data_IF_193438772593
#
_entry.id   IF_193438772593
#
_cell.length_a   1.000
_cell.length_b   1.000
_cell.length_c   1.000
_cell.angle_alpha   90.00
_cell.angle_beta   90.00
_cell.angle_gamma   90.00
#
_symmetry.space_group_name_H-M   'P 1'
#
loop_
_entity.id
_entity.type
_entity.pdbx_description
1 polymer ?
#
# COMPACT_ATOMS: atom_id res chain seq x y z
N UNK A 1 2.89 -17.73 -0.06
CA UNK A 1 4.84 -18.18 0.87
C UNK A 1 5.45 -19.51 0.26
N UNK A 2 4.57 -20.47 0.18
CA UNK A 2 5.93 -21.60 -0.74
C UNK A 2 6.26 -20.83 -2.06
N UNK A 3 4.87 -20.81 -2.94
CA UNK A 3 5.03 -20.33 -4.37
C UNK A 3 6.30 -18.92 -4.27
N UNK A 4 6.01 -18.03 -3.60
CA UNK A 4 7.31 -16.76 -3.43
C UNK A 4 8.87 -17.28 -2.76
N UNK A 5 8.89 -18.45 -2.43
CA UNK A 5 10.19 -19.21 -1.67
C UNK A 5 10.29 -19.81 -2.91
N UNK A 6 9.88 -20.09 -3.95
CA UNK A 6 10.04 -21.24 -5.38
C UNK A 6 10.70 -19.84 -6.02
N UNK A 7 9.90 -18.94 -6.63
CA UNK A 7 10.24 -17.46 -7.42
C UNK A 7 11.64 -17.16 -6.68
N UNK A 8 11.50 -16.79 -5.45
CA UNK A 8 12.79 -16.13 -5.15
C UNK A 8 14.21 -16.67 -5.06
N UNK A 9 13.79 -18.33 -4.53
CA UNK A 9 15.49 -19.03 -4.74
C UNK A 9 15.56 -19.12 -6.27
N UNK A 10 14.59 -19.37 -7.47
CA UNK A 10 14.78 -19.55 -8.71
C UNK A 10 15.52 -18.34 -9.35
N UNK A 11 14.85 -16.93 -9.18
CA UNK A 11 15.47 -15.74 -9.66
C UNK A 11 16.76 -15.22 -8.96
N UNK A 12 16.93 -15.50 -7.72
CA UNK A 12 18.01 -14.76 -6.84
C UNK A 12 18.88 -15.88 -7.16
N UNK A 13 18.68 -16.98 -7.39
CA UNK A 13 19.98 -18.01 -8.07
C UNK A 13 20.86 -17.68 -9.32
N UNK A 14 19.77 -17.68 -10.47
CA UNK A 14 20.07 -16.69 -11.86
C UNK A 14 20.25 -15.51 -11.55
N UNK A 15 20.00 -14.57 -11.08
CA UNK A 15 20.41 -13.08 -11.21
C UNK A 15 21.52 -12.79 -10.43
N UNK A 16 21.92 -13.99 -9.53
CA UNK A 16 23.25 -13.83 -8.59
C UNK A 16 22.97 -12.07 -7.31
N UNK A 17 21.99 -12.26 -7.23
CA UNK A 17 21.15 -10.90 -6.23
C UNK A 17 19.69 -11.44 -5.73
N UNK A 18 19.16 -11.14 -4.79
CA UNK A 18 17.72 -10.66 -3.96
C UNK A 18 17.17 -10.58 -4.88
N UNK A 19 16.08 -10.71 -5.63
CA UNK A 19 15.06 -10.61 -6.54
C UNK A 19 13.59 -11.09 -5.91
N UNK A 20 13.26 -9.64 -5.16
CA UNK A 20 11.56 -10.17 -4.85
C UNK A 20 10.59 -10.66 -6.08
N UNK A 21 10.32 -11.66 -6.32
CA UNK A 21 9.14 -12.01 -7.75
C UNK A 21 7.89 -11.13 -7.50
N UNK A 22 7.29 -10.86 -8.06
CA UNK A 22 5.97 -10.54 -8.15
C UNK A 22 5.51 -8.75 -8.25
N UNK A 23 4.59 -8.64 -7.80
CA UNK A 23 3.89 -7.12 -7.68
C UNK A 23 4.23 -6.66 -6.56
N UNK A 24 4.08 -7.66 -5.33
CA UNK A 24 4.03 -7.04 -3.66
C UNK A 24 5.31 -7.19 -3.18
N UNK A 25 5.09 -6.27 -2.06
CA UNK A 25 6.70 -6.20 -1.29
C UNK A 25 6.89 -7.18 -0.65
N UNK A 26 5.87 -7.88 0.14
CA UNK A 26 5.86 -8.76 1.23
C UNK A 26 6.08 -10.05 0.23
N UNK A 27 6.05 -11.09 1.20
CA UNK A 27 6.85 -12.45 1.42
C UNK A 27 5.86 -13.63 0.49
N UNK A 28 4.93 -12.86 -0.56
CA UNK A 28 3.75 -13.67 -0.90
C UNK A 28 3.34 -13.55 -2.65
N UNK A 29 3.38 -14.40 -3.30
CA UNK A 29 3.06 -14.40 -4.82
C UNK A 29 1.07 -14.60 -4.46
N UNK A 30 0.62 -13.16 -5.18
CA UNK A 30 -0.94 -13.59 -5.09
C UNK A 30 -0.87 -14.89 -5.98
N UNK A 31 -0.48 -14.87 -7.23
CA UNK A 31 -0.45 -15.52 -8.72
C UNK A 31 -0.28 -17.07 -7.87
N UNK A 32 0.03 -17.50 -7.37
CA UNK A 32 0.67 -18.81 -6.77
C UNK A 32 -0.86 -19.21 -5.27
N UNK A 33 -1.12 -18.05 -4.63
CA UNK A 33 -2.26 -18.12 -3.64
C UNK A 33 -3.68 -18.76 -4.24
N UNK A 34 -3.87 -17.72 -5.60
CA UNK A 34 -4.83 -17.95 -6.07
C UNK A 34 -5.28 -19.50 -7.03
N UNK A 35 -3.95 -19.58 -7.03
CA UNK A 35 -3.34 -20.72 -8.31
C UNK A 35 -3.55 -22.19 -7.40
N UNK A 36 -3.27 -21.97 -6.39
CA UNK A 36 -3.82 -23.06 -5.28
C UNK A 36 -4.76 -23.49 -4.99
N UNK A 37 -5.54 -22.03 -4.85
CA UNK A 37 -7.02 -21.81 -4.45
C UNK A 37 -7.75 -23.05 -5.64
N UNK A 38 -7.77 -22.17 -6.82
CA UNK A 38 -8.57 -22.95 -7.46
C UNK A 38 -8.27 -24.44 -8.14
N UNK A 39 -6.69 -24.84 -8.44
CA UNK A 39 -6.40 -25.68 -8.91
C UNK A 39 -7.07 -26.86 -7.41
N UNK A 40 -7.36 -26.45 -5.95
CA UNK A 40 -7.92 -27.34 -4.74
C UNK A 40 -9.53 -28.06 -5.20
N UNK A 41 -10.15 -26.64 -6.04
CA UNK A 41 -11.92 -26.76 -6.81
C UNK A 41 -11.23 -27.63 -7.80
N UNK A 42 -10.75 -27.34 -8.58
CA UNK A 42 -10.47 -28.32 -10.02
C UNK A 42 -10.23 -29.82 -9.79
N UNK A 43 -9.35 -30.19 -8.40
CA UNK A 43 -8.86 -31.10 -8.13
C UNK A 43 -10.40 -32.34 -7.41
N UNK A 44 -11.00 -31.40 -6.90
CA UNK A 44 -12.18 -31.51 -5.96
C UNK A 44 -13.61 -31.91 -7.33
N UNK A 45 -13.51 -31.16 -8.25
CA UNK A 45 -14.52 -31.22 -9.42
C UNK A 45 -13.95 -32.48 -10.33
N UNK A 46 -12.91 -32.92 -10.47
CA UNK A 46 -12.47 -33.93 -11.23
C UNK A 46 -11.76 -35.08 -10.38
N UNK A 47 -11.70 -35.18 -9.33
CA UNK A 47 -10.98 -36.22 -8.38
C UNK A 47 -11.22 -37.96 -9.06
N UNK A 48 -12.49 -38.37 -9.90
CA UNK A 48 -12.87 -39.66 -10.25
C UNK A 48 -12.23 -39.54 -11.88
N UNK A 49 -11.96 -38.50 -12.29
CA UNK A 49 -11.52 -38.22 -13.73
C UNK A 49 -10.57 -38.70 -14.00
N UNK A 50 -10.28 -39.13 -15.41
CA UNK A 50 -9.19 -39.51 -16.07
C UNK A 50 -8.04 -38.68 -16.24
N UNK A 51 -6.80 -39.48 -16.31
CA UNK A 51 -5.56 -38.49 -16.20
C UNK A 51 -5.40 -37.16 -17.10
N UNK A 52 -5.86 -37.67 -18.49
CA UNK A 52 -6.01 -36.76 -19.81
C UNK A 52 -6.86 -35.76 -19.17
N UNK A 53 -8.59 -35.79 -18.65
CA UNK A 53 -9.34 -34.63 -18.46
C UNK A 53 -8.48 -33.58 -17.16
N UNK A 54 -8.04 -34.47 -16.45
CA UNK A 54 -7.35 -33.46 -15.67
C UNK A 54 -6.38 -33.00 -15.95
N UNK A 55 -5.31 -33.12 -16.93
CA UNK A 55 -4.17 -32.54 -17.19
C UNK A 55 -4.82 -31.00 -18.39
N UNK A 56 -6.18 -31.40 -19.07
CA UNK A 56 -6.64 -30.74 -19.50
C UNK A 56 -7.28 -29.69 -18.89
N UNK A 57 -7.95 -29.89 -17.83
CA UNK A 57 -8.62 -28.47 -16.49
C UNK A 57 -7.23 -28.43 -16.28
N UNK A 58 -6.04 -28.81 -15.72
CA UNK A 58 -5.29 -28.05 -15.10
C UNK A 58 -4.17 -27.67 -16.32
N UNK A 59 -4.35 -27.47 -17.42
CA UNK A 59 -3.62 -26.88 -18.54
C UNK A 59 -4.21 -25.01 -18.71
N UNK A 60 -5.92 -25.56 -18.53
CA UNK A 60 -6.52 -24.02 -18.62
C UNK A 60 -6.79 -23.65 -17.45
N UNK A 61 -6.84 -24.08 -16.41
CA UNK A 61 -6.79 -22.95 -15.07
C UNK A 61 -5.23 -22.83 -14.74
N UNK A 62 -4.14 -23.26 -15.30
CA UNK A 62 -2.43 -22.73 -14.82
C UNK A 62 -2.32 -21.40 -15.85
N UNK A 63 -2.59 -21.78 -17.23
CA UNK A 63 -2.22 -21.09 -18.64
C UNK A 63 -2.91 -19.87 -18.77
N UNK A 64 -4.48 -19.94 -18.09
CA UNK A 64 -5.39 -18.92 -17.97
C UNK A 64 -5.22 -18.56 -16.96
N UNK A 65 -4.97 -18.51 -15.81
CA UNK A 65 -4.45 -17.81 -14.72
C UNK A 65 -3.26 -16.85 -15.34
N UNK A 66 -2.40 -18.02 -15.51
CA UNK A 66 -1.09 -17.05 -16.02
C UNK A 66 -1.36 -15.78 -16.92
N UNK A 67 -1.77 -16.50 -18.25
CA UNK A 67 -2.78 -14.86 -18.75
C UNK A 67 -3.00 -13.76 -18.75
N UNK A 68 -4.34 -14.12 -17.88
CA UNK A 68 -4.84 -12.97 -16.97
C UNK A 68 -4.41 -12.25 -16.63
N UNK A 69 -3.48 -12.91 -15.33
CA UNK A 69 -2.73 -12.48 -14.61
C UNK A 69 -1.52 -11.38 -15.23
N UNK A 70 -1.06 -11.63 -16.35
CA UNK A 70 -0.02 -11.44 -17.09
C UNK A 70 -0.63 -10.31 -17.74
N UNK A 71 -1.88 -10.00 -18.10
CA UNK A 71 -2.29 -8.64 -18.44
C UNK A 71 -2.68 -7.98 -17.41
N UNK A 72 -2.82 -8.24 -16.40
CA UNK A 72 -3.51 -7.17 -15.11
C UNK A 72 -2.12 -6.98 -14.91
N UNK A 73 -1.08 -6.71 -14.77
CA UNK A 73 0.10 -6.93 -14.36
C UNK A 73 0.46 -5.17 -15.40
N UNK A 74 0.37 -6.18 -16.59
CA UNK A 74 0.77 -5.07 -17.55
C UNK A 74 0.05 -4.13 -17.82
N UNK A 75 -1.40 -3.80 -17.62
CA UNK A 75 -2.31 -2.80 -18.31
C UNK A 75 -2.37 -1.81 -16.91
N UNK A 76 -2.39 -2.15 -15.92
CA UNK A 76 -3.19 -1.63 -15.08
C UNK A 76 -1.85 -1.02 -13.94
N UNK A 77 -0.72 -1.38 -13.58
CA UNK A 77 0.68 -2.01 -13.29
C UNK A 77 2.09 -1.31 -14.00
N UNK A 78 1.78 -1.31 -15.09
CA UNK A 78 2.58 -0.80 -16.35
C UNK A 78 3.88 -2.10 -15.71
N UNK A 79 3.99 -2.79 -15.35
CA UNK A 79 4.65 -3.85 -15.41
C UNK A 79 5.14 -5.41 -16.01
N UNK A 80 6.35 -5.47 -15.93
CA UNK A 80 6.05 -7.34 -17.09
C UNK A 80 6.77 -8.21 -16.05
N UNK A 81 6.11 -9.39 -15.21
CA UNK A 81 6.00 -9.85 -14.05
C UNK A 81 7.10 -11.48 -14.93
N UNK A 82 6.73 -11.87 -15.74
CA UNK A 82 7.50 -12.73 -16.48
C UNK A 82 7.89 -12.32 -17.93
N UNK A 83 8.63 -12.79 -19.41
CA UNK A 83 8.62 -12.57 -20.64
C UNK A 83 8.75 -14.24 -21.03
N UNK A 84 8.01 -14.65 -21.66
CA UNK A 84 8.44 -15.93 -22.84
C UNK A 84 8.22 -15.54 -23.98
N UNK A 85 8.47 -14.13 -24.66
CA UNK A 85 9.24 -13.61 -25.98
C UNK A 85 9.95 -14.44 -26.73
N UNK A 86 11.07 -15.12 -26.12
CA UNK A 86 12.60 -15.53 -26.68
C UNK A 86 12.11 -17.63 -26.14
N UNK A 87 10.75 -17.87 -26.21
CA UNK A 87 10.24 -18.93 -26.66
C UNK A 87 9.51 -19.43 -27.36
N UNK A 88 8.85 -20.74 -28.43
CA UNK A 88 8.82 -21.17 -29.19
C UNK A 88 6.73 -21.09 -28.83
N UNK A 89 6.24 -21.17 -29.51
CA UNK A 89 4.60 -20.95 -29.39
C UNK A 89 4.42 -20.08 -27.77
N UNK A 90 4.58 -18.91 -28.03
CA UNK A 90 4.42 -18.05 -27.29
C UNK A 90 3.40 -16.96 -27.57
N UNK A 91 2.62 -16.58 -26.79
CA UNK A 91 1.33 -15.74 -27.21
C UNK A 91 1.96 -14.03 -26.11
N UNK A 92 2.22 -12.95 -26.97
CA UNK A 92 2.53 -12.00 -26.79
C UNK A 92 3.30 -12.02 -25.67
N UNK A 93 4.50 -13.28 -25.38
CA UNK A 93 5.34 -12.96 -24.81
C UNK A 93 4.67 -13.27 -22.69
N UNK A 94 3.50 -13.80 -22.54
CA UNK A 94 2.69 -13.84 -21.51
C UNK A 94 2.60 -15.44 -21.06
N UNK A 95 2.08 -16.06 -22.34
CA UNK A 95 2.15 -17.60 -22.11
C UNK A 95 2.97 -18.42 -22.80
N UNK A 96 3.64 -19.50 -22.73
CA UNK A 96 3.75 -20.35 -23.86
C UNK A 96 4.22 -21.75 -23.65
N UNK A 97 3.71 -22.37 -24.33
CA UNK A 97 3.37 -23.92 -24.27
C UNK A 97 4.44 -24.67 -23.12
N UNK A 98 5.71 -24.25 -23.49
CA UNK A 98 6.49 -25.05 -22.63
C UNK A 98 6.40 -24.90 -21.44
N UNK A 99 6.05 -23.38 -21.02
CA UNK A 99 5.92 -23.34 -19.32
C UNK A 99 4.69 -23.42 -18.77
N UNK A 100 3.42 -23.68 -19.92
CA UNK A 100 2.36 -24.11 -19.63
C UNK A 100 2.49 -26.16 -19.21
N UNK A 101 3.45 -26.61 -19.56
CA UNK A 101 3.95 -28.08 -19.37
C UNK A 101 4.01 -28.43 -18.37
N UNK A 102 4.92 -27.17 -18.18
CA UNK A 102 5.62 -27.44 -16.48
C UNK A 102 4.74 -26.99 -15.30
N UNK A 103 3.51 -26.08 -15.39
CA UNK A 103 2.89 -25.53 -14.88
C UNK A 103 1.31 -26.97 -14.99
N UNK A 104 1.04 -27.80 -15.82
CA UNK A 104 0.29 -28.85 -15.19
C UNK A 104 1.14 -30.09 -14.43
N UNK A 105 2.78 -30.15 -14.71
CA UNK A 105 3.09 -31.41 -14.13
C UNK A 105 3.27 -30.66 -12.58
N UNK A 106 3.52 -29.36 -12.05
CA UNK A 106 3.71 -28.36 -10.83
C UNK A 106 1.83 -28.63 -10.56
N UNK A 107 1.18 -28.11 -11.42
CA UNK A 107 -0.23 -28.91 -10.64
C UNK A 107 -0.98 -30.37 -10.14
N UNK A 108 -0.09 -31.64 -10.92
CA UNK A 108 0.09 -33.10 -10.44
C UNK A 108 0.49 -33.27 -9.24
N UNK A 109 2.05 -32.21 -9.58
CA UNK A 109 2.67 -32.18 -7.99
C UNK A 109 2.21 -32.00 -7.20
N UNK A 110 1.50 -30.59 -7.06
CA UNK A 110 0.35 -30.35 -6.39
C UNK A 110 -0.51 -31.00 -5.24
N UNK A 111 -1.47 -31.62 -6.35
CA UNK A 111 -2.33 -32.57 -5.84
C UNK A 111 -1.84 -33.71 -5.67
N UNK A 112 -0.63 -34.37 -5.69
CA UNK A 112 -0.43 -36.09 -5.04
C UNK A 112 0.60 -35.54 -3.90
N UNK A 113 1.35 -34.79 -3.86
CA UNK A 113 2.90 -34.41 -3.31
C UNK A 113 2.43 -33.14 -2.27
N UNK A 114 1.53 -32.18 -2.15
CA UNK A 114 1.29 -30.91 -1.39
C UNK A 114 0.35 -30.71 -0.81
N UNK A 115 -0.89 -31.00 -1.48
CA UNK A 115 -1.88 -31.09 -1.16
C UNK A 115 -2.68 -32.41 0.09
N UNK A 116 -1.89 -33.67 0.27
CA UNK A 116 -2.61 -34.39 1.03
C UNK A 116 -1.92 -33.63 2.30
N UNK A 117 0.05 -33.65 2.86
CA UNK A 117 0.42 -33.44 3.53
C UNK A 117 -0.39 -31.60 4.34
N UNK A 118 -0.80 -30.96 3.05
CA UNK A 118 -1.23 -29.56 3.89
C UNK A 118 -2.81 -30.05 4.05
N UNK A 119 -3.67 -30.95 3.96
CA UNK A 119 -4.94 -31.24 4.35
C UNK A 119 -4.75 -31.63 5.77
N UNK A 120 -3.77 -32.70 5.86
CA UNK A 120 -3.69 -33.55 7.56
C UNK A 120 -2.81 -32.63 8.56
N UNK A 121 -1.96 -31.18 8.06
CA UNK A 121 -1.65 -29.95 8.56
C UNK A 121 -3.20 -29.53 9.52
N UNK A 122 -3.61 -28.69 8.10
CA UNK A 122 -4.99 -28.03 8.51
C UNK A 122 -5.63 -28.60 9.53
N UNK A 123 -6.19 -29.96 9.40
CA UNK A 123 -7.17 -30.88 10.09
C UNK A 123 -6.63 -31.01 11.91
N UNK A 124 -5.52 -30.72 11.78
CA UNK A 124 -5.31 -30.77 12.86
C UNK A 124 -5.21 -29.24 13.83
N UNK A 125 -5.86 -28.63 13.25
CA UNK A 125 -5.43 -26.99 13.64
C UNK A 125 -7.22 -26.59 14.34
N UNK A 126 -7.51 -26.16 14.83
CA UNK A 126 -8.95 -25.50 15.69
C UNK A 126 -9.07 -24.47 14.58
N UNK A 127 -10.56 -24.50 14.27
CA UNK A 127 -11.02 -23.27 12.97
C UNK A 127 -10.72 -22.24 13.29
N UNK A 128 -10.84 -21.46 14.87
CA UNK A 128 -10.65 -20.51 15.28
C UNK A 128 -9.08 -19.99 14.72
N UNK A 129 -8.16 -20.83 15.31
CA UNK A 129 -6.65 -20.58 14.61
C UNK A 129 -6.52 -20.26 12.99
N UNK A 130 -7.27 -20.88 12.20
CA UNK A 130 -7.22 -21.05 11.05
C UNK A 130 -7.91 -19.53 10.07
N UNK A 131 -8.92 -19.39 10.91
CA UNK A 131 -9.68 -18.35 10.86
C UNK A 131 -8.84 -17.01 11.46
N UNK A 132 -8.24 -16.99 11.91
CA UNK A 132 -7.29 -15.68 12.77
C UNK A 132 -6.25 -15.14 11.68
N UNK A 133 -5.37 -16.78 11.64
CA UNK A 133 -4.51 -16.74 10.57
C UNK A 133 -4.20 -16.40 9.41
N UNK A 134 -5.62 -16.87 8.47
CA UNK A 134 -6.07 -16.45 7.20
C UNK A 134 -6.35 -14.96 7.34
N UNK A 135 -7.47 -14.50 8.18
CA UNK A 135 -7.28 -13.09 8.35
C UNK A 135 -6.23 -12.07 8.32
N UNK A 136 -5.60 -12.20 9.48
CA UNK A 136 -4.63 -11.79 9.87
C UNK A 136 -3.27 -11.56 8.23
N UNK A 137 -3.10 -12.72 7.73
CA UNK A 137 -2.49 -12.63 6.54
C UNK A 137 -3.01 -12.05 5.37
N UNK A 138 -4.50 -11.88 4.93
CA UNK A 138 -4.96 -11.41 4.00
C UNK A 138 -4.91 -9.94 4.30
N UNK A 139 -5.44 -9.17 5.37
CA UNK A 139 -5.33 -8.22 6.05
C UNK A 139 -3.87 -7.70 5.56
N UNK A 140 -2.52 -8.22 5.89
CA UNK A 140 -1.08 -7.52 5.71
C UNK A 140 -1.24 -7.98 3.80
N UNK A 141 -1.45 -8.62 3.13
CA UNK A 141 -1.64 -8.50 1.98
C UNK A 141 -2.13 -7.88 1.18
N UNK A 142 -3.86 -6.80 1.63
CA UNK A 142 -4.63 -6.09 1.18
C UNK A 142 -4.02 -4.92 1.34
N UNK A 143 -3.58 -4.86 2.76
CA UNK A 143 -2.50 -3.51 2.85
C UNK A 143 -1.43 -3.30 1.91
N UNK A 144 -0.77 -4.03 1.67
CA UNK A 144 0.40 -4.09 0.47
C UNK A 144 -0.21 -3.86 -0.78
N UNK A 145 -1.36 -4.33 -1.23
CA UNK A 145 -1.69 -4.57 -2.40
C UNK A 145 -2.06 -2.71 -3.03
N UNK A 146 -3.43 -2.71 -1.67
CA UNK A 146 -3.41 -1.17 -2.09
C UNK A 146 -2.49 -0.11 -2.25
N UNK A 147 -1.37 -0.46 -0.98
CA UNK A 147 -0.45 0.49 -0.75
C UNK A 147 0.68 0.51 -2.41
N UNK A 148 0.78 -0.97 -3.23
CA UNK A 148 1.44 -1.03 -4.03
C UNK A 148 0.30 -0.69 -5.46
N UNK A 149 -0.82 -0.57 -5.62
CA UNK A 149 -2.02 -0.08 -6.33
C UNK A 149 -2.12 1.78 -6.55
N UNK A 150 -1.60 2.18 -4.95
CA UNK A 150 -2.11 3.68 -4.93
C UNK A 150 -0.96 4.13 -5.87
N UNK A 151 0.24 3.42 -5.06
CA UNK A 151 1.99 4.14 -5.61
C UNK A 151 1.45 4.33 -7.36
N UNK A 152 0.88 3.30 -8.06
CA UNK A 152 1.02 2.72 -9.26
C UNK A 152 -0.13 3.63 -10.22
N UNK A 153 -0.91 4.14 -9.63
CA UNK A 153 -2.26 4.91 -9.56
C UNK A 153 -1.99 6.28 -9.90
N UNK A 154 -1.16 6.67 -8.63
CA UNK A 154 -0.34 8.04 -8.17
C UNK A 154 0.99 8.28 -9.45
N UNK A 155 1.47 7.14 -10.31
CA UNK A 155 3.05 7.62 -10.71
C UNK A 155 2.63 8.77 -11.73
N UNK A 156 3.71 9.46 -11.72
CA UNK A 156 3.71 10.60 -12.42
C UNK A 156 5.59 10.45 -12.71
N UNK A 157 5.50 11.14 -13.98
CA UNK A 157 6.80 11.16 -14.80
C UNK A 157 7.39 12.72 -14.20
N UNK A 158 8.65 12.93 -14.05
CA UNK A 158 9.75 13.52 -13.40
C UNK A 158 8.88 14.98 -13.66
N UNK A 159 8.93 15.28 -14.72
CA UNK A 159 8.17 16.53 -15.54
C UNK A 159 6.71 16.71 -14.73
N UNK A 160 6.09 15.77 -15.16
CA UNK A 160 4.95 15.74 -14.45
C UNK A 160 4.79 16.37 -12.69
N UNK A 161 5.45 15.43 -12.07
CA UNK A 161 5.86 15.61 -10.83
C UNK A 161 6.06 17.08 -10.27
N UNK A 162 6.93 17.86 -11.29
CA UNK A 162 7.29 19.11 -10.86
C UNK A 162 6.58 19.97 -10.88
N UNK A 163 5.63 19.83 -11.94
CA UNK A 163 4.63 20.63 -12.53
C UNK A 163 3.24 20.54 -11.45
N UNK A 164 3.34 19.72 -10.94
CA UNK A 164 2.21 19.39 -10.13
C UNK A 164 2.57 19.60 -8.36
N UNK A 165 3.81 19.71 -8.08
CA UNK A 165 4.51 19.99 -7.49
C UNK A 165 4.59 21.47 -6.53
N UNK A 166 4.84 21.94 -8.16
CA UNK A 166 4.75 23.81 -8.43
C UNK A 166 3.03 24.36 -7.89
N UNK A 167 2.09 23.14 -8.59
CA UNK A 167 0.88 24.10 -8.67
C UNK A 167 0.20 23.53 -6.81
N UNK A 168 0.65 22.57 -6.47
CA UNK A 168 0.23 22.35 -5.02
C UNK A 168 0.92 23.71 -4.31
N UNK A 169 2.03 23.83 -4.43
CA UNK A 169 2.62 25.06 -3.21
C UNK A 169 2.28 26.31 -3.82
N UNK A 170 1.71 27.07 -5.00
CA UNK A 170 1.11 27.66 -5.26
C UNK A 170 -0.64 27.81 -4.89
N UNK A 171 -1.15 26.58 -4.34
CA UNK A 171 -2.71 27.02 -4.21
C UNK A 171 -2.60 26.75 -2.43
N UNK A 172 -1.43 26.07 -1.64
CA UNK A 172 -1.36 25.25 -0.50
C UNK A 172 -0.49 26.82 0.13
N UNK A 173 0.36 27.56 0.03
CA UNK A 173 1.61 28.82 0.17
C UNK A 173 0.46 29.47 1.50
N UNK A 174 -0.50 29.93 0.73
CA UNK A 174 -1.35 31.04 1.20
C UNK A 174 -2.04 30.52 2.79
N UNK A 175 -2.32 29.31 3.10
CA UNK A 175 -2.57 28.41 4.24
C UNK A 175 -1.30 28.17 4.47
N UNK A 176 -0.71 27.64 4.44
CA UNK A 176 1.03 26.97 5.50
C UNK A 176 1.54 28.47 5.78
N UNK A 177 1.62 29.53 4.99
CA UNK A 177 2.49 30.22 5.71
C UNK A 177 1.67 31.34 7.20
N UNK A 178 -0.28 30.42 7.24
CA UNK A 178 -0.46 31.39 8.24
C UNK A 178 -0.34 30.93 9.46
N UNK A 179 -0.11 31.78 10.22
CA UNK A 179 0.80 31.77 11.16
C UNK A 179 0.16 30.83 12.38
N UNK A 180 -0.95 30.96 12.21
CA UNK A 180 -1.66 29.65 13.00
C UNK A 180 -1.54 28.32 12.60
N UNK A 181 -1.45 28.19 10.85
CA UNK A 181 -1.00 26.71 10.35
C UNK A 181 0.24 26.32 10.59
N UNK A 182 0.86 27.24 10.12
CA UNK A 182 3.06 27.20 10.28
C UNK A 182 2.78 26.83 11.99
N UNK A 183 2.16 27.13 13.13
CA UNK A 183 1.76 26.83 14.73
C UNK A 183 2.14 25.62 15.02
N UNK A 184 1.44 24.35 13.75
CA UNK A 184 1.19 22.94 14.07
C UNK A 184 3.12 22.08 13.43
N UNK A 185 3.97 23.29 13.52
CA UNK A 185 5.49 22.41 13.71
C UNK A 185 5.60 22.09 15.35
N UNK A 186 4.74 22.71 15.86
CA UNK A 186 5.53 22.98 16.91
C UNK A 186 4.79 21.46 18.00
N UNK A 187 3.77 21.22 16.93
CA UNK A 187 3.02 19.68 17.56
C UNK A 187 3.52 18.24 17.26
N UNK A 188 3.54 17.45 17.87
CA UNK A 188 3.40 16.04 17.53
C UNK A 188 2.24 15.57 16.99
N UNK A 189 2.16 14.80 15.92
CA UNK A 189 1.09 13.61 15.56
C UNK A 189 1.61 12.29 15.75
N UNK A 190 2.64 12.00 15.24
CA UNK A 190 2.66 10.32 15.17
C UNK A 190 4.17 10.36 15.09
N UNK A 191 5.07 9.24 16.11
CA UNK A 191 6.35 8.82 15.98
C UNK A 191 7.88 9.49 15.45
N UNK A 192 7.53 11.25 16.47
CA UNK A 192 8.14 12.40 16.01
C UNK A 192 7.67 13.00 14.38
N UNK A 193 6.47 12.88 13.87
CA UNK A 193 6.36 13.67 13.31
C UNK A 193 5.54 14.76 13.82
N UNK A 194 5.41 16.31 13.04
CA UNK A 194 4.83 17.54 13.48
C UNK A 194 3.60 17.12 13.11
N UNK A 195 2.21 17.66 12.89
CA UNK A 195 1.04 17.30 12.83
C UNK A 195 1.33 18.86 11.41
N UNK A 196 2.08 19.32 11.02
CA UNK A 196 2.65 20.28 9.76
C UNK A 196 2.72 19.43 8.80
N UNK A 197 3.74 18.91 8.91
CA UNK A 197 4.34 17.57 8.19
C UNK A 197 3.19 16.52 7.54
N UNK A 198 2.28 16.21 8.58
CA UNK A 198 1.36 15.16 8.62
C UNK A 198 0.06 16.04 7.33
N UNK A 199 -0.53 17.30 8.18
CA UNK A 199 -1.58 17.93 7.34
C UNK A 199 -1.02 18.05 5.59
N UNK A 200 0.09 18.50 5.48
CA UNK A 200 1.15 18.58 4.21
C UNK A 200 1.35 17.70 3.53
N UNK A 201 1.33 16.52 3.75
CA UNK A 201 1.40 15.43 3.36
C UNK A 201 -0.09 14.49 2.81
N UNK A 202 -0.92 15.22 3.75
CA UNK A 202 -2.63 14.65 3.61
C UNK A 202 -2.61 15.55 2.46
N UNK A 203 -2.83 16.75 2.59
CA UNK A 203 -2.87 17.90 1.66
C UNK A 203 -2.44 17.38 0.06
N UNK A 204 -1.40 17.35 0.24
CA UNK A 204 -0.34 16.82 -1.42
C UNK A 204 -0.67 15.55 -2.00
N UNK A 205 -0.97 14.63 -1.29
CA UNK A 205 -1.31 13.18 -1.72
C UNK A 205 -2.91 13.61 -2.41
N UNK A 206 -3.52 14.15 -1.29
CA UNK A 206 -5.16 14.51 -1.96
C UNK A 206 -5.06 15.30 -3.14
N UNK A 207 -4.13 16.01 -3.26
CA UNK A 207 -4.42 16.85 -4.62
C UNK A 207 -4.33 15.72 -5.71
N UNK A 208 -3.21 15.23 -5.21
CA UNK A 208 -2.82 14.10 -6.66
C UNK A 208 -4.09 13.38 -7.17
N UNK A 209 -4.45 13.03 -6.21
CA UNK A 209 -6.00 12.27 -6.48
C UNK A 209 -6.57 12.97 -6.77
N UNK A 210 -7.13 14.31 -6.30
CA UNK A 210 -8.00 15.43 -7.38
C UNK A 210 -8.25 15.72 -8.63
N UNK A 211 -6.57 16.00 -8.91
CA UNK A 211 -5.90 15.72 -10.60
C UNK A 211 -6.65 14.48 -11.37
N UNK A 212 -6.21 13.70 -10.61
CA UNK A 212 -6.56 12.27 -11.25
C UNK A 212 -7.90 11.97 -11.49
N UNK A 213 -8.44 12.40 -10.23
CA UNK A 213 -10.42 12.04 -10.75
C UNK A 213 -11.15 13.40 -10.92
N UNK A 214 -10.34 14.29 -11.67
CA UNK A 214 -10.88 15.58 -12.03
C UNK A 214 -11.68 16.35 -10.87
N UNK A 215 -11.52 16.57 -9.43
CA UNK A 215 -11.80 16.90 -8.34
C UNK A 215 -11.65 17.92 -8.54
N UNK A 216 -12.20 19.01 -7.26
CA UNK A 216 -11.81 20.30 -6.71
C UNK A 216 -10.77 20.41 -6.13
N UNK A 217 -9.56 20.63 -6.82
CA UNK A 217 -8.55 20.57 -6.20
C UNK A 217 -7.89 21.56 -4.72
N UNK A 218 -8.96 23.19 -5.28
CA UNK A 218 -8.38 24.17 -4.16
C UNK A 218 -9.14 23.87 -3.04
N UNK A 219 -10.58 23.06 -2.89
CA UNK A 219 -11.06 22.60 -1.28
C UNK A 219 -10.34 21.69 -0.56
N UNK A 220 -9.79 20.39 -1.85
CA UNK A 220 -9.25 19.38 -1.45
C UNK A 220 -8.30 20.13 -0.19
N UNK A 221 -7.07 21.02 -1.17
CA UNK A 221 -6.05 21.26 -0.65
C UNK A 221 -6.20 21.87 0.58
N UNK A 222 -7.31 22.96 0.84
CA UNK A 222 -7.17 23.81 1.81
C UNK A 222 -7.77 23.38 2.81
N UNK A 223 -9.02 22.38 2.28
CA UNK A 223 -9.56 21.37 3.94
C UNK A 223 -8.69 20.65 4.17
N UNK A 224 -7.93 19.77 3.69
CA UNK A 224 -6.64 18.97 4.03
C UNK A 224 -6.00 19.64 5.36
N UNK A 225 -5.18 21.26 4.78
CA UNK A 225 -4.46 21.76 5.23
C UNK A 225 -4.76 22.11 6.85
N UNK A 226 -6.57 21.87 6.94
CA UNK A 226 -7.42 22.43 7.81
C UNK A 226 -7.89 20.90 8.79
N UNK A 227 -7.49 20.31 8.28
CA UNK A 227 -8.74 19.07 8.70
C UNK A 227 -8.05 18.90 10.41
N UNK A 228 -6.81 19.26 10.54
CA UNK A 228 -5.93 18.89 11.96
C UNK A 228 -5.51 19.73 12.55
N UNK A 229 -6.28 21.34 12.01
CA UNK A 229 -5.82 22.38 12.99
C UNK A 229 -6.11 22.59 14.68
N UNK A 230 -5.41 22.07 15.38
CA UNK A 230 -5.37 21.94 17.07
C UNK A 230 -4.42 22.45 17.69
N UNK A 231 -4.00 22.66 18.73
CA UNK A 231 -3.11 23.23 19.30
C UNK A 231 -2.37 22.55 21.10
N UNK A 232 -2.98 20.98 21.01
CA UNK A 232 -2.68 20.76 21.99
C UNK A 232 -1.86 18.86 21.84
N UNK A 233 -1.68 18.69 22.76
CA UNK A 233 -0.94 17.39 22.93
C UNK A 233 -2.17 16.15 22.76
N UNK A 234 -2.39 15.28 22.18
CA UNK A 234 -3.33 14.83 22.39
C UNK A 234 -3.69 13.55 23.13
N UNK A 235 -2.10 13.37 23.66
CA UNK A 235 -1.58 11.86 24.53
C UNK A 235 -1.68 11.99 25.85
N UNK A 236 -1.45 13.79 26.04
CA UNK A 236 -1.15 14.57 27.22
C UNK A 236 -1.82 15.16 27.95
N UNK A 237 -2.72 16.17 27.13
CA UNK A 237 -3.90 17.39 27.30
C UNK A 237 -4.71 16.69 26.40
N UNK A 238 -5.97 18.03 26.25
CA UNK A 238 -7.18 18.34 25.36
C UNK A 238 -8.40 17.63 25.96
N UNK A 239 -9.50 17.61 25.07
CA UNK A 239 -10.62 17.00 25.75
C UNK A 239 -10.50 15.56 25.43
N UNK A 240 -10.87 14.36 26.50
CA UNK A 240 -11.65 13.18 26.23
C UNK A 240 -12.36 13.11 24.82
N UNK A 241 -12.15 11.57 25.18
CA UNK A 241 -12.28 11.54 23.29
C UNK A 241 -12.15 11.83 22.24
N UNK A 242 -11.09 12.27 22.25
CA UNK A 242 -10.13 13.44 21.27
C UNK A 242 -11.09 13.07 19.62
N UNK A 243 -10.66 11.57 19.21
CA UNK A 243 -11.32 11.13 17.69
C UNK A 243 -12.21 11.31 17.31
N UNK A 244 -13.54 11.99 18.44
CA UNK A 244 -15.13 11.74 18.18
C UNK A 244 -15.15 13.80 18.81
N UNK A 245 -14.10 14.71 18.81
CA UNK A 245 -14.11 15.44 18.73
C UNK A 245 -12.94 16.89 18.46
N UNK A 246 -11.99 16.79 17.88
CA UNK A 246 -10.65 17.02 17.41
C UNK A 246 -11.57 17.74 15.77
N UNK A 247 -12.24 17.28 15.13
CA UNK A 247 -12.92 17.79 13.68
C UNK A 247 -13.73 18.97 13.92
N UNK A 248 -14.71 18.75 15.17
CA UNK A 248 -15.42 20.18 15.35
C UNK A 248 -14.44 20.94 15.81
N UNK A 249 -12.69 21.05 16.44
CA UNK A 249 -12.18 21.99 16.85
C UNK A 249 -11.58 22.53 16.07
N UNK A 250 -10.86 21.88 14.78
CA UNK A 250 -10.21 21.97 13.95
C UNK A 250 -11.16 22.84 13.01
N UNK A 251 -12.39 22.67 12.98
CA UNK A 251 -13.92 23.40 11.76
C UNK A 251 -13.46 24.62 12.71
N UNK A 252 -13.70 24.80 14.28
CA UNK A 252 -14.26 26.00 14.81
C UNK A 252 -12.35 26.98 14.72
N UNK A 253 -11.70 26.13 14.87
CA UNK A 253 -9.89 27.47 14.80
C UNK A 253 -10.16 27.60 13.16
N UNK A 254 -10.25 26.39 12.26
CA UNK A 254 -10.06 27.04 11.15
C UNK A 254 -10.98 28.13 10.32
N UNK A 255 -12.41 28.25 10.79
CA UNK A 255 -13.12 29.73 10.69
C UNK A 255 -12.65 30.60 10.95
N UNK A 256 -11.94 30.36 12.10
CA UNK A 256 -11.37 32.58 12.87
C UNK A 256 -10.33 32.54 11.90
N UNK A 257 -9.66 31.81 11.00
CA UNK A 257 -8.50 32.36 9.97
C UNK A 257 -8.89 32.24 8.55
N UNK A 258 -10.14 31.48 8.02
CA UNK A 258 -10.13 32.25 6.71
C UNK A 258 -11.87 31.57 6.26
N UNK A 259 -12.20 32.07 5.54
CA UNK A 259 -13.68 31.98 5.21
C UNK A 259 -13.55 30.21 4.20
N UNK A 260 -14.63 29.55 4.64
CA UNK A 260 -14.36 28.38 4.62
C UNK A 260 -16.18 27.72 3.40
N UNK A 261 -16.01 27.39 2.14
CA UNK A 261 -16.96 26.33 1.40
C UNK A 261 -17.40 25.21 2.26
N UNK A 262 -18.74 25.35 1.94
CA UNK A 262 -19.44 24.32 2.36
C UNK A 262 -18.86 22.70 2.07
N UNK A 263 -17.83 22.49 0.89
CA UNK A 263 -17.14 21.30 1.12
C UNK A 263 -15.89 21.32 1.84
N UNK A 264 -14.82 22.45 2.20
CA UNK A 264 -13.70 22.11 3.21
C UNK A 264 -14.50 21.96 3.98
N UNK A 265 -15.52 23.02 4.84
CA UNK A 265 -16.28 22.58 6.35
C UNK A 265 -16.30 20.97 6.42
N UNK A 266 -16.98 20.60 5.21
CA UNK A 266 -17.68 18.77 5.16
C UNK A 266 -16.15 18.14 4.93
N UNK A 267 -15.29 18.60 4.18
CA UNK A 267 -13.92 17.71 4.04
C UNK A 267 -12.95 17.89 5.79
N UNK A 268 -13.49 19.20 6.79
CA UNK A 268 -12.44 19.09 8.02
C UNK A 268 -13.78 18.06 8.92
N UNK A 269 -14.56 18.61 8.87
CA UNK A 269 -15.96 17.50 9.73
C UNK A 269 -15.54 16.53 9.51
N UNK A 270 -15.49 15.98 8.65
CA UNK A 270 -15.43 14.33 8.25
C UNK A 270 -14.15 13.57 7.73
N UNK A 271 -13.19 14.41 7.70
CA UNK A 271 -12.48 13.57 7.80
C UNK A 271 -11.79 12.04 8.33
N UNK A 272 -12.15 12.29 9.60
CA UNK A 272 -12.29 10.69 10.51
C UNK A 272 -13.38 9.84 9.95
N UNK A 273 -14.38 10.16 9.24
CA UNK A 273 -14.78 8.85 8.69
C UNK A 273 -14.09 7.77 8.70
N UNK A 274 -14.75 6.12 8.92
CA UNK A 274 -16.26 5.91 9.54
C UNK A 274 -15.89 6.42 11.12
N UNK A 275 -15.03 6.92 11.77
CA UNK A 275 -14.94 6.89 13.00
C UNK A 275 -16.32 7.68 13.49
N UNK A 276 -15.98 9.49 12.74
CA UNK A 276 -16.89 10.23 12.73
C UNK A 276 -18.16 9.74 11.85
N UNK A 277 -19.09 9.06 12.51
CA UNK A 277 -19.98 8.11 11.52
C UNK A 277 -21.13 8.94 10.66
N UNK A 278 -20.76 9.86 10.64
CA UNK A 278 -21.58 10.35 9.48
C UNK A 278 -20.49 10.56 8.39
N UNK A 279 -21.25 10.11 7.28
CA UNK A 279 -20.29 9.62 6.08
C UNK A 279 -19.80 11.34 4.64
N UNK A 280 -18.84 11.37 4.06
CA UNK A 280 -18.33 12.21 3.47
C UNK A 280 -19.75 12.60 2.46
N UNK A 281 -20.28 14.15 2.60
CA UNK A 281 -20.88 14.85 1.50
C UNK A 281 -20.46 14.39 -0.13
N UNK A 282 -19.32 14.88 0.03
CA UNK A 282 -18.53 15.46 -1.08
C UNK A 282 -16.96 14.13 -1.37
N UNK A 283 -17.30 13.88 -2.50
CA UNK A 283 -15.84 12.97 -3.37
C UNK A 283 -14.55 13.47 -2.68
N UNK A 284 -14.51 14.60 -2.78
CA UNK A 284 -13.02 15.15 -1.76
C UNK A 284 -12.75 15.37 -0.44
N UNK A 285 -14.17 15.17 0.25
CA UNK A 285 -14.27 14.66 1.39
C UNK A 285 -13.76 13.54 2.25
N UNK A 286 -14.40 11.99 0.95
CA UNK A 286 -13.67 10.91 1.21
C UNK A 286 -12.44 10.88 0.99
N UNK A 287 -11.79 11.36 -0.36
CA UNK A 287 -10.32 11.35 -0.79
C UNK A 287 -10.37 11.79 0.80
N UNK A 288 -10.16 12.82 1.05
CA UNK A 288 -8.81 13.46 2.37
C UNK A 288 -9.32 12.17 3.19
N UNK A 289 -10.62 11.87 3.40
CA UNK A 289 -10.67 11.17 4.65
C UNK A 289 -9.70 9.57 4.71
N UNK A 290 -10.15 8.88 3.47
CA UNK A 290 -9.29 7.92 3.07
C UNK A 290 -7.17 8.00 3.38
N UNK A 291 -7.23 9.48 2.59
CA UNK A 291 -5.41 9.25 2.61
C UNK A 291 -5.03 10.04 3.58
N UNK A 292 -5.82 10.77 4.67
CA UNK A 292 -5.57 10.78 5.95
C UNK A 292 -5.31 9.65 6.69
N UNK A 293 -6.13 8.61 6.76
CA UNK A 293 -6.22 7.30 7.42
C UNK A 293 -5.23 6.51 6.87
N UNK A 294 -4.99 6.77 6.05
CA UNK A 294 -3.23 5.91 5.26
C UNK A 294 -1.79 6.39 5.40
N UNK A 295 -2.57 7.58 5.22
CA UNK A 295 -1.18 8.25 6.11
C UNK A 295 -0.81 7.94 7.94
N UNK A 296 -2.06 8.09 8.08
CA UNK A 296 -1.91 7.81 10.13
C UNK A 296 -1.23 6.77 10.05
N UNK A 297 -1.86 5.53 9.08
CA UNK A 297 -1.31 4.56 9.29
C UNK A 297 -0.21 3.87 9.25
N UNK A 298 0.52 4.64 8.08
CA UNK A 298 1.53 4.31 7.20
C UNK A 298 2.90 4.80 8.70
N UNK A 299 2.49 6.08 9.33
CA UNK A 299 3.38 7.13 10.47
C UNK A 299 3.63 5.97 11.52
N UNK A 300 2.50 5.45 12.15
CA UNK A 300 2.45 4.07 12.85
C UNK A 300 2.94 2.84 12.28
N UNK A 301 3.21 2.52 11.38
CA UNK A 301 4.12 1.76 10.83
C UNK A 301 5.57 2.08 10.95
N UNK A 302 6.05 2.87 10.19
CA UNK A 302 7.09 3.59 9.84
C UNK A 302 8.31 3.23 11.33
N UNK A 303 8.69 2.62 11.55
CA UNK A 303 9.68 2.74 12.67
C UNK A 303 10.57 3.83 11.95
N UNK A 304 10.81 4.86 13.06
CA UNK A 304 12.20 5.88 12.82
C UNK A 304 13.46 4.82 13.39
N UNK A 305 14.19 4.85 12.09
CA UNK A 305 15.53 4.86 11.98
C UNK A 305 16.41 5.67 12.63
N UNK A 306 16.52 5.75 14.52
CA UNK A 306 17.13 6.50 14.97
C UNK A 306 18.46 6.39 14.84
N UNK A 307 19.24 7.32 14.36
CA UNK A 307 20.86 6.97 14.31
C UNK A 307 21.61 6.43 13.88
N UNK A 308 21.80 5.99 12.65
CA UNK A 308 23.02 5.49 11.93
C UNK A 308 23.72 6.77 11.40
N UNK A 309 23.20 8.16 11.32
CA UNK A 309 23.63 9.32 10.87
C UNK A 309 24.79 10.25 12.15
N UNK A 310 23.77 9.98 12.84
CA UNK A 310 24.61 10.74 14.00
C UNK A 310 25.40 10.02 14.91
N UNK A 311 25.67 8.57 15.01
CA UNK A 311 26.74 7.42 15.42
C UNK A 311 27.75 7.76 14.27
N UNK A 312 27.37 7.85 12.91
CA UNK A 312 29.01 8.34 11.94
C UNK A 312 29.43 9.57 12.40
N UNK A 313 28.55 10.34 12.51
CA UNK A 313 28.71 11.80 12.95
C UNK A 313 29.63 11.90 13.98
N UNK A 314 29.32 11.42 15.38
CA UNK A 314 29.89 11.50 16.42
C UNK A 314 30.97 10.68 16.72
N UNK A 315 31.73 9.59 15.80
CA UNK A 315 32.63 8.85 15.27
C UNK A 315 33.72 9.45 14.60
N UNK A 316 32.96 10.47 13.40
CA UNK A 316 34.27 10.95 12.89
C UNK A 316 35.01 12.46 13.66
N UNK A 317 33.91 12.93 14.53
CA UNK A 317 34.83 14.08 15.12
C UNK A 317 35.53 13.53 16.20
N UNK A 318 35.12 12.69 16.90
CA UNK A 318 36.21 11.99 18.10
C UNK A 318 37.41 11.31 17.65
N UNK A 319 37.79 10.89 16.23
CA UNK A 319 39.05 10.57 15.52
C UNK A 319 40.04 11.86 14.99
N UNK A 320 39.38 12.96 15.14
CA UNK A 320 40.01 13.97 14.49
C UNK A 320 40.99 14.97 15.48
N UNK A 321 40.10 14.56 16.77
CA UNK A 321 40.92 15.55 17.98
C UNK A 321 41.73 14.89 18.77
N UNK A 322 42.55 13.78 18.31
CA UNK A 322 43.12 13.06 18.92
C UNK A 322 45.01 12.80 18.24
N UNK A 323 45.10 13.75 17.86
CA UNK A 323 46.94 13.68 17.33
C UNK A 323 47.32 15.40 17.22
N UNK A 324 47.34 16.07 18.01
CA UNK A 324 48.63 17.21 18.15
C UNK A 324 48.78 17.28 19.69
N UNK A 325 50.16 16.54 20.14
CA UNK A 325 50.79 17.36 21.47
C UNK A 325 52.50 16.54 21.30
N UNK A 326 53.41 17.34 20.79
CA UNK A 326 55.06 17.61 20.81
C UNK A 326 55.65 15.97 20.13
#
# INVERSE_FOLDING_TARGET
MLGWMLEVSYRSFRDKQFVNPGLLKGPYLILYGTGALILMGAVSLFQESHLITKALAYFAVTTGLELISGFIARYFFHVRLWDYSDQRFHYKGHISLKFSIYWILLAFAFEYLISPPYQGILNQLAPVVKGVFAAVTLSIMLVDFLTVSIRSFLSLTPEEKTAMETQFINMANPLIEHPEVAKLSQYEHHRGKTRLEHVKEVAYISFLWGKRLSLDCDSITRGALLHDLFFYDWLREGPRLHGFRHHNIALKNARKITPLTEKEEDIIKKHMWPLTVVPPRYMESLVVSLVDTFCSARDYLRVKNHDKTAKAAAVCVSSDSGDKRV
#
